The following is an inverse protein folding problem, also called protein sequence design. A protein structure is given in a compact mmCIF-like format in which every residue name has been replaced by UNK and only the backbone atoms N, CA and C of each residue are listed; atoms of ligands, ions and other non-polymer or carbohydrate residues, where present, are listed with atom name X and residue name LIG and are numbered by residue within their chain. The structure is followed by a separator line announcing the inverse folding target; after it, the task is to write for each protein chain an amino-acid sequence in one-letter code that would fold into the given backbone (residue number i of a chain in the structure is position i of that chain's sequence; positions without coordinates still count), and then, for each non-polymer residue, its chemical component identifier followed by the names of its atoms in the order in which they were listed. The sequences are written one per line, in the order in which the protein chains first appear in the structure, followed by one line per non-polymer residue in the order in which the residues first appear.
data_IF_573543480587
#
_entry.id   IF_573543480587
#
_cell.length_a   1.000
_cell.length_b   1.000
_cell.length_c   1.000
_cell.angle_alpha   90.00
_cell.angle_beta   90.00
_cell.angle_gamma   90.00
#
_symmetry.space_group_name_H-M   'P 1'
#
loop_
_entity.id
_entity.type
_entity.pdbx_description
1 polymer ?
#
# COMPACT_ATOMS: atom_id res chain seq x y z
N UNK A 1 -35.10 -35.96 14.85
CA UNK A 1 -35.09 -37.29 14.49
C UNK A 1 -34.85 -37.45 13.14
N UNK A 2 -34.25 -38.22 12.32
CA UNK A 2 -33.96 -38.59 10.88
C UNK A 2 -33.31 -37.90 9.77
N UNK A 3 -31.85 -38.43 9.57
CA UNK A 3 -30.94 -38.31 8.80
C UNK A 3 -31.37 -38.33 7.17
N UNK A 4 -30.31 -37.80 6.74
CA UNK A 4 -29.87 -37.48 4.87
C UNK A 4 -30.44 -38.80 4.41
N UNK A 5 -30.49 -38.75 3.10
CA UNK A 5 -29.68 -39.28 1.83
C UNK A 5 -30.06 -37.95 1.03
N UNK A 6 -29.16 -37.28 0.27
CA UNK A 6 -28.32 -38.06 -0.65
C UNK A 6 -27.04 -37.35 -0.78
N UNK A 7 -26.07 -38.01 -0.72
CA UNK A 7 -24.31 -37.60 -0.70
C UNK A 7 -24.03 -39.02 -1.27
N UNK A 8 -23.84 -38.93 -3.03
CA UNK A 8 -22.97 -39.62 -3.60
C UNK A 8 -22.68 -39.14 -4.76
N UNK A 9 -22.06 -38.06 -4.62
CA UNK A 9 -20.82 -38.35 -5.71
C UNK A 9 -19.61 -37.57 -5.57
N UNK A 10 -18.59 -37.96 -5.15
CA UNK A 10 -17.54 -37.63 -5.13
C UNK A 10 -16.04 -38.37 -4.60
N UNK A 11 -15.85 -39.18 -5.68
CA UNK A 11 -14.35 -40.12 -5.86
C UNK A 11 -14.04 -40.39 -7.39
N UNK A 12 -13.85 -39.21 -7.81
CA UNK A 12 -12.43 -39.62 -8.81
C UNK A 12 -11.37 -39.08 -8.43
N UNK A 13 -10.07 -39.62 -8.26
CA UNK A 13 -8.99 -38.86 -8.24
C UNK A 13 -8.81 -38.10 -9.16
N UNK A 14 -8.00 -36.59 -8.72
CA UNK A 14 -7.48 -36.07 -9.87
C UNK A 14 -6.54 -36.53 -10.50
N UNK A 15 -5.87 -36.17 -11.21
CA UNK A 15 -4.77 -36.60 -11.76
C UNK A 15 -3.09 -35.73 -11.39
N UNK A 16 -1.98 -36.50 -11.58
CA UNK A 16 -0.90 -35.78 -11.09
C UNK A 16 -0.53 -34.86 -11.68
N UNK A 17 0.14 -33.73 -11.29
CA UNK A 17 0.99 -32.56 -11.51
C UNK A 17 1.81 -33.04 -12.27
N UNK A 18 1.64 -32.88 -13.44
CA UNK A 18 3.56 -32.68 -13.87
C UNK A 18 3.73 -31.46 -13.83
N UNK A 19 5.29 -31.69 -13.17
CA UNK A 19 6.42 -30.82 -13.25
C UNK A 19 6.84 -30.30 -13.98
N UNK A 20 6.97 -29.01 -14.57
CA UNK A 20 7.63 -28.36 -15.98
C UNK A 20 9.43 -28.78 -15.80
N UNK A 21 9.96 -29.11 -16.77
CA UNK A 21 11.02 -29.54 -16.71
C UNK A 21 12.26 -28.63 -16.69
N UNK A 22 13.33 -29.03 -15.79
CA UNK A 22 14.07 -27.63 -15.48
C UNK A 22 14.62 -27.37 -16.84
N UNK A 23 15.29 -26.18 -16.50
CA UNK A 23 16.32 -25.13 -17.76
C UNK A 23 17.45 -25.78 -18.22
N UNK A 24 17.65 -25.84 -19.40
CA UNK A 24 18.93 -26.48 -20.18
C UNK A 24 20.19 -25.98 -19.24
N UNK A 25 21.35 -26.71 -18.97
CA UNK A 25 22.20 -26.33 -18.36
C UNK A 25 23.21 -25.35 -19.22
N UNK A 26 23.98 -24.13 -19.15
CA UNK A 26 25.01 -23.27 -19.71
C UNK A 26 26.31 -24.57 -20.44
N UNK A 27 26.73 -24.57 -21.20
CA UNK A 27 27.60 -24.89 -21.64
C UNK A 27 28.72 -24.95 -20.71
N UNK A 28 29.62 -25.80 -20.29
CA UNK A 28 31.23 -25.94 -19.76
C UNK A 28 32.03 -25.44 -20.60
N UNK A 29 33.11 -24.26 -20.53
CA UNK A 29 34.14 -24.16 -21.26
C UNK A 29 34.93 -24.78 -20.27
N UNK A 30 36.19 -25.33 -21.27
CA UNK A 30 36.81 -26.59 -21.33
C UNK A 30 37.97 -25.65 -21.69
N UNK A 31 39.33 -25.82 -20.85
CA UNK A 31 40.50 -25.11 -21.38
C UNK A 31 41.32 -25.06 -22.28
N UNK A 32 41.91 -24.10 -22.97
CA UNK A 32 42.58 -23.77 -24.01
C UNK A 32 44.01 -24.24 -24.12
N UNK A 33 44.23 -25.26 -24.24
CA UNK A 33 45.77 -25.66 -24.57
C UNK A 33 46.75 -25.02 -24.76
N UNK A 34 47.73 -24.57 -24.61
CA UNK A 34 49.06 -23.55 -25.34
C UNK A 34 49.52 -24.29 -26.41
N UNK A 35 49.61 -23.70 -28.07
CA UNK A 35 50.79 -23.88 -28.58
C UNK A 35 50.67 -22.41 -29.01
N UNK A 36 52.42 -22.32 -29.03
CA UNK A 36 53.40 -21.63 -30.00
C UNK A 36 53.44 -21.71 -31.22
N UNK A 37 53.02 -20.54 -31.73
CA UNK A 37 53.60 -20.22 -33.08
C UNK A 37 53.52 -18.82 -33.74
N UNK A 38 54.83 -19.01 -33.74
CA UNK A 38 54.95 -17.19 -34.47
C UNK A 38 55.16 -16.57 -35.80
N UNK A 39 54.35 -15.80 -36.41
CA UNK A 39 54.73 -15.71 -37.42
C UNK A 39 54.15 -13.86 -37.35
N UNK A 40 55.49 -12.81 -37.40
CA UNK A 40 55.30 -11.47 -37.81
C UNK A 40 55.02 -11.34 -39.00
N UNK A 41 54.19 -10.03 -39.24
CA UNK A 41 53.79 -9.62 -40.33
C UNK A 41 53.99 -8.08 -39.96
N UNK A 42 54.97 -7.67 -40.47
CA UNK A 42 55.01 -5.87 -40.58
C UNK A 42 54.70 -5.34 -41.84
N UNK A 43 53.96 -4.14 -41.68
CA UNK A 43 53.79 -3.50 -42.79
C UNK A 43 52.85 -2.28 -42.23
N UNK A 44 53.66 -1.43 -42.12
CA UNK A 44 53.57 0.52 -42.45
C UNK A 44 52.14 1.40 -42.81
N UNK A 45 52.09 2.00 -41.50
CA UNK A 45 51.47 3.51 -42.01
C UNK A 45 49.78 3.28 -42.26
N UNK A 46 49.54 4.49 -41.21
CA UNK A 46 48.78 5.71 -41.29
C UNK A 46 48.60 6.23 -39.96
N UNK A 47 48.78 7.42 -39.79
CA UNK A 47 48.23 8.41 -38.46
C UNK A 47 46.80 8.62 -38.75
N UNK A 48 45.96 8.07 -38.60
CA UNK A 48 44.78 8.21 -38.62
C UNK A 48 44.38 8.91 -36.63
N UNK A 49 44.73 10.83 -37.16
CA UNK A 49 44.34 11.05 -35.66
C UNK A 49 42.76 10.54 -35.47
N UNK A 50 41.99 9.87 -34.71
CA UNK A 50 40.72 10.03 -33.81
C UNK A 50 40.57 11.02 -33.42
N UNK A 51 39.38 12.29 -33.59
CA UNK A 51 38.74 13.25 -32.31
C UNK A 51 38.67 12.99 -31.43
N UNK A 52 39.10 13.46 -30.45
CA UNK A 52 38.70 13.46 -28.96
C UNK A 52 37.16 12.79 -29.23
N UNK A 53 37.10 11.60 -27.99
CA UNK A 53 35.59 11.78 -27.90
C UNK A 53 35.35 12.92 -27.73
N UNK A 54 34.12 13.34 -28.16
CA UNK A 54 33.50 14.42 -27.44
C UNK A 54 32.83 14.10 -26.30
N UNK A 55 33.18 14.78 -25.10
CA UNK A 55 32.50 14.48 -23.70
C UNK A 55 31.10 15.20 -24.03
N UNK A 56 29.98 13.70 -23.71
CA UNK A 56 28.71 14.09 -24.24
C UNK A 56 28.45 14.80 -22.96
N UNK A 57 28.24 15.86 -23.46
CA UNK A 57 27.72 16.89 -22.41
C UNK A 57 26.67 16.81 -21.94
N UNK A 58 26.87 16.33 -20.43
CA UNK A 58 25.53 16.35 -19.60
C UNK A 58 24.72 17.80 -19.71
N UNK A 59 23.94 17.08 -20.37
CA UNK A 59 22.77 17.95 -20.91
C UNK A 59 21.86 18.52 -19.23
N UNK A 60 22.51 19.90 -18.08
CA UNK A 60 22.15 19.25 -17.16
C UNK A 60 20.11 19.64 -17.16
N UNK A 61 19.52 19.43 -15.93
CA UNK A 61 18.78 19.91 -15.86
C UNK A 61 17.25 19.19 -16.71
N UNK A 62 16.58 18.28 -16.24
CA UNK A 62 15.52 17.14 -16.06
C UNK A 62 15.24 16.63 -14.50
N UNK A 63 14.72 17.77 -14.26
CA UNK A 63 13.46 17.12 -12.72
C UNK A 63 13.10 15.88 -13.45
N UNK A 64 13.48 15.08 -13.14
CA UNK A 64 13.10 13.46 -13.68
C UNK A 64 11.81 13.60 -13.96
N UNK A 65 11.01 13.82 -15.38
CA UNK A 65 9.41 13.80 -15.80
C UNK A 65 8.85 12.87 -14.97
N UNK A 66 9.25 11.75 -14.67
CA UNK A 66 8.68 10.34 -13.83
C UNK A 66 8.48 11.31 -12.42
N UNK A 67 9.62 11.48 -11.38
CA UNK A 67 9.48 12.34 -10.30
C UNK A 67 8.85 13.54 -9.69
N UNK A 68 8.67 14.70 -10.91
CA UNK A 68 7.25 15.51 -11.08
C UNK A 68 6.03 15.29 -11.07
N UNK A 69 5.81 13.97 -11.70
CA UNK A 69 4.53 12.74 -11.81
C UNK A 69 4.08 12.71 -10.63
N UNK A 70 5.01 11.71 -10.06
CA UNK A 70 4.96 11.20 -8.96
C UNK A 70 4.48 12.10 -7.35
N UNK A 71 5.13 13.77 -7.36
CA UNK A 71 5.48 14.39 -6.50
C UNK A 71 3.66 15.10 -6.68
N UNK A 72 3.05 15.51 -7.59
CA UNK A 72 2.13 15.95 -8.24
C UNK A 72 0.68 15.23 -7.79
N UNK A 73 0.83 13.62 -7.77
CA UNK A 73 0.12 12.37 -7.75
C UNK A 73 0.15 12.38 -6.45
N UNK A 74 1.06 12.76 -5.06
CA UNK A 74 0.93 12.61 -3.92
C UNK A 74 0.14 13.65 -3.03
N UNK A 75 0.50 15.02 -3.82
CA UNK A 75 0.25 16.00 -3.54
C UNK A 75 -1.50 15.95 -3.47
N UNK A 76 -1.97 15.69 -4.98
CA UNK A 76 -3.52 16.02 -5.34
C UNK A 76 -4.36 14.41 -4.29
N UNK A 77 -3.59 13.40 -4.05
CA UNK A 77 -4.26 12.29 -3.46
C UNK A 77 -4.38 12.17 -2.16
N UNK A 78 -2.56 12.74 -1.39
CA UNK A 78 -2.69 12.84 0.06
C UNK A 78 -4.10 13.48 0.70
N UNK A 79 -4.24 14.57 0.62
CA UNK A 79 -5.60 15.26 1.15
C UNK A 79 -6.79 14.10 1.32
N UNK A 80 -6.64 13.44 0.30
CA UNK A 80 -7.96 12.16 0.45
C UNK A 80 -7.99 11.35 1.47
N UNK A 81 -6.57 10.88 2.12
CA UNK A 81 -6.36 9.87 2.96
C UNK A 81 -6.41 10.42 4.27
N UNK A 82 -7.23 9.24 5.17
CA UNK A 82 -7.30 9.72 6.90
C UNK A 82 -6.62 8.76 7.23
N UNK A 83 -6.47 9.33 8.53
CA UNK A 83 -5.58 8.55 9.70
C UNK A 83 -6.99 8.40 10.71
N UNK A 84 -6.97 6.81 10.95
CA UNK A 84 -8.27 5.98 11.54
C UNK A 84 -7.95 6.01 12.73
N UNK A 85 -7.93 6.46 14.41
CA UNK A 85 -8.03 5.87 15.77
C UNK A 85 -9.01 5.28 16.49
N UNK A 86 -9.00 4.39 16.48
CA UNK A 86 -10.31 2.92 17.52
C UNK A 86 -9.71 3.31 18.92
N UNK A 87 -10.43 3.81 19.41
CA UNK A 87 -10.37 3.90 21.56
C UNK A 87 -11.54 3.29 22.06
N UNK A 88 -10.94 2.83 23.34
CA UNK A 88 -12.00 2.40 24.13
C UNK A 88 -11.65 3.42 25.11
N UNK A 89 -13.04 4.04 25.60
CA UNK A 89 -13.14 5.08 26.55
C UNK A 89 -13.67 4.24 28.00
N UNK A 90 -12.44 3.92 28.94
CA UNK A 90 -12.61 3.72 30.34
C UNK A 90 -13.95 4.87 31.01
N UNK A 91 -14.95 3.55 31.23
CA UNK A 91 -16.01 4.40 31.98
C UNK A 91 -15.84 4.95 33.57
N UNK A 92 -16.42 5.82 34.09
CA UNK A 92 -15.68 6.49 35.42
C UNK A 92 -15.77 5.81 36.62
N UNK A 93 -15.91 4.42 36.72
CA UNK A 93 -15.80 3.77 37.37
C UNK A 93 -14.54 2.70 37.84
N UNK A 94 -13.70 2.92 36.76
CA UNK A 94 -12.24 1.88 36.59
C UNK A 94 -11.13 2.62 36.88
N UNK A 95 -10.63 3.81 37.57
CA UNK A 95 -9.62 4.10 37.92
C UNK A 95 -8.93 2.84 38.98
N UNK A 96 -8.45 1.81 38.65
CA UNK A 96 -6.94 1.16 39.13
C UNK A 96 -5.98 1.12 38.95
N UNK A 97 -5.30 1.66 39.72
CA UNK A 97 -4.01 1.81 39.58
C UNK A 97 -3.43 0.59 40.02
N UNK A 98 -2.28 -0.04 38.59
CA UNK A 98 -1.59 -0.65 38.45
C UNK A 98 -1.35 -1.09 36.81
N UNK A 99 0.04 -0.71 36.45
CA UNK A 99 1.00 -1.09 36.43
C UNK A 99 0.55 -1.43 34.85
N UNK A 100 1.56 -1.74 34.13
CA UNK A 100 1.95 -1.49 32.42
C UNK A 100 1.17 -0.84 31.61
N UNK A 101 2.00 0.02 30.81
CA UNK A 101 1.68 -0.31 29.16
C UNK A 101 1.83 1.21 28.63
N UNK A 102 3.09 1.25 27.72
CA UNK A 102 3.62 2.43 26.75
C UNK A 102 2.42 2.80 26.38
N UNK A 103 1.35 3.17 25.99
CA UNK A 103 0.06 3.53 24.98
C UNK A 103 -0.12 5.22 25.22
N UNK A 104 0.43 5.45 24.21
CA UNK A 104 -0.13 7.24 23.81
C UNK A 104 -1.56 7.70 24.63
N UNK A 105 -1.24 8.34 26.12
CA UNK A 105 -2.44 8.63 26.89
C UNK A 105 -2.51 10.34 26.52
N UNK A 106 -3.50 10.17 24.77
CA UNK A 106 -4.30 11.85 24.73
C UNK A 106 -5.35 11.62 25.51
N UNK A 107 -4.79 12.64 26.91
CA UNK A 107 -5.63 13.07 27.61
C UNK A 107 -7.09 12.77 27.87
N UNK A 108 -7.47 11.79 28.68
CA UNK A 108 -8.93 11.48 28.87
C UNK A 108 -9.44 10.00 29.13
N UNK A 109 -8.62 9.06 29.82
CA UNK A 109 -8.62 7.95 29.79
C UNK A 109 -9.10 7.07 29.24
N UNK A 110 -8.84 7.40 27.93
CA UNK A 110 -9.31 6.62 26.16
C UNK A 110 -7.72 5.40 26.16
N UNK A 111 -8.14 4.43 25.86
CA UNK A 111 -7.04 3.34 25.43
C UNK A 111 -6.86 3.18 24.18
N UNK A 112 -6.35 3.82 23.14
CA UNK A 112 -5.84 3.24 21.74
C UNK A 112 -5.88 1.59 21.33
N UNK A 113 -7.18 0.99 20.65
CA UNK A 113 -7.36 -0.39 20.86
C UNK A 113 -6.68 -0.17 19.25
N UNK A 114 -6.51 0.57 18.27
CA UNK A 114 -6.11 0.06 16.94
C UNK A 114 -5.81 1.54 16.16
N UNK A 115 -5.38 1.37 15.29
CA UNK A 115 -4.81 2.64 14.08
C UNK A 115 -4.40 1.68 12.91
N UNK A 116 -5.25 2.89 11.78
CA UNK A 116 -4.98 2.51 10.68
C UNK A 116 -5.11 3.98 9.60
N UNK A 117 -5.48 3.78 8.50
CA UNK A 117 -5.64 4.41 7.38
C UNK A 117 -6.93 4.47 6.18
N UNK A 118 -7.62 5.49 6.14
CA UNK A 118 -8.84 4.96 4.95
C UNK A 118 -8.69 6.05 3.93
N UNK A 119 -9.85 6.12 3.21
CA UNK A 119 -9.88 7.48 2.18
C UNK A 119 -11.14 7.86 2.24
N UNK A 120 -11.49 9.27 2.42
CA UNK A 120 -12.75 10.35 1.94
C UNK A 120 -13.25 9.83 0.60
N UNK A 121 -14.61 8.90 0.75
CA UNK A 121 -15.26 8.49 -0.48
C UNK A 121 -15.62 9.31 -1.36
N UNK A 122 -16.85 10.34 -0.48
CA UNK A 122 -17.75 11.18 -1.10
C UNK A 122 -17.28 12.42 -0.53
N UNK A 123 -18.00 13.27 -0.59
CA UNK A 123 -18.38 14.64 -0.17
C UNK A 123 -19.54 14.94 0.85
N UNK A 124 -19.76 13.79 1.12
CA UNK A 124 -21.00 13.01 2.58
C UNK A 124 -20.48 12.83 3.41
N UNK A 125 -19.23 12.53 3.37
CA UNK A 125 -18.13 12.30 4.78
C UNK A 125 -18.29 10.65 4.94
N UNK A 126 -18.51 10.13 4.04
CA UNK A 126 -18.05 8.55 4.01
C UNK A 126 -16.50 8.46 3.98
N UNK A 127 -16.40 7.22 4.88
CA UNK A 127 -14.73 7.10 4.10
C UNK A 127 -15.06 5.54 4.57
N UNK A 128 -14.13 5.19 3.17
CA UNK A 128 -13.54 3.69 3.16
C UNK A 128 -12.09 3.20 3.83
N UNK A 129 -11.89 2.30 4.58
CA UNK A 129 -11.00 1.92 5.29
C UNK A 129 -11.06 -0.18 5.24
N UNK A 130 -10.26 -0.27 5.75
CA UNK A 130 -10.44 -2.17 5.70
C UNK A 130 -11.33 -2.26 7.37
N UNK A 131 -11.71 -3.87 7.33
CA UNK A 131 -12.72 -4.09 8.29
C UNK A 131 -11.57 -4.32 9.87
N UNK A 132 -10.85 -4.72 9.26
CA UNK A 132 -9.54 -5.00 10.54
C UNK A 132 -9.33 -3.66 11.48
N UNK A 133 -8.91 -2.80 10.88
CA UNK A 133 -8.43 -1.47 11.48
C UNK A 133 -9.89 -1.23 12.52
N UNK A 134 -10.97 -1.51 12.27
CA UNK A 134 -12.19 -1.29 12.99
C UNK A 134 -12.62 -2.25 13.89
N UNK A 135 -12.28 -3.34 13.66
CA UNK A 135 -12.91 -4.68 13.90
C UNK A 135 -13.55 -4.97 15.64
N UNK A 136 -13.08 -4.39 16.59
CA UNK A 136 -13.03 -3.58 17.67
C UNK A 136 -14.66 -3.21 17.80
N UNK A 137 -14.66 -1.91 17.29
CA UNK A 137 -15.78 -1.07 17.44
C UNK A 137 -16.94 -1.87 16.15
N UNK A 138 -17.30 -2.85 15.82
CA UNK A 138 -17.64 -3.52 15.18
C UNK A 138 -18.41 -4.64 16.00
N UNK A 139 -17.25 -5.57 16.99
CA UNK A 139 -17.65 -7.11 17.84
C UNK A 139 -18.09 -6.15 18.92
N UNK A 140 -17.98 -4.86 19.47
CA UNK A 140 -18.07 -5.25 20.82
C UNK A 140 -19.59 -4.46 21.60
N UNK A 141 -19.94 -3.98 20.59
CA UNK A 141 -21.01 -3.00 20.66
C UNK A 141 -21.59 -2.25 22.54
N UNK A 142 -20.10 -2.59 22.87
CA UNK A 142 -19.85 -1.42 24.14
C UNK A 142 -20.40 -0.28 24.29
N UNK A 143 -20.70 0.86 24.50
CA UNK A 143 -20.60 2.48 24.62
C UNK A 143 -19.54 2.66 24.54
N UNK A 144 -18.17 2.09 25.29
CA UNK A 144 -16.88 2.54 25.35
C UNK A 144 -16.55 2.61 24.39
N UNK A 145 -16.70 2.15 23.29
CA UNK A 145 -15.53 2.52 21.77
C UNK A 145 -16.27 3.28 21.00
N UNK A 146 -15.49 4.25 20.62
CA UNK A 146 -15.54 5.25 19.83
C UNK A 146 -14.01 5.67 19.01
N UNK A 147 -14.57 5.85 17.82
CA UNK A 147 -13.67 5.89 16.55
C UNK A 147 -13.22 7.54 16.36
N UNK A 148 -12.29 8.03 16.26
CA UNK A 148 -11.73 9.37 15.70
C UNK A 148 -11.04 9.05 13.66
N UNK A 149 -11.76 10.17 13.19
CA UNK A 149 -11.05 10.07 12.15
C UNK A 149 -10.14 11.42 12.02
N UNK A 150 -9.00 11.54 11.47
CA UNK A 150 -7.94 12.12 11.48
C UNK A 150 -7.73 12.66 9.95
N UNK A 151 -7.62 14.39 9.64
CA UNK A 151 -8.00 14.63 8.01
C UNK A 151 -7.45 15.97 7.65
N UNK A 152 -7.09 16.10 6.78
CA UNK A 152 -6.64 17.47 6.48
C UNK A 152 -7.96 18.40 5.65
N UNK A 153 -8.29 19.68 6.04
CA UNK A 153 -9.13 20.42 5.80
C UNK A 153 -8.73 21.37 4.86
N UNK A 154 -9.59 22.53 4.09
CA UNK A 154 -9.28 23.53 3.19
C UNK A 154 -8.21 24.20 4.08
N UNK A 155 -7.11 24.12 3.01
CA UNK A 155 -6.03 25.59 3.67
C UNK A 155 -4.50 24.67 4.39
N UNK A 156 -4.91 23.17 4.31
CA UNK A 156 -4.09 22.68 4.52
C UNK A 156 -3.74 21.77 6.65
N UNK A 157 -4.69 22.37 7.20
CA UNK A 157 -5.17 22.48 8.55
C UNK A 157 -5.66 21.07 8.94
N UNK A 158 -5.04 20.19 10.31
CA UNK A 158 -5.54 18.80 10.30
C UNK A 158 -6.29 19.47 11.56
N UNK A 159 -7.35 18.49 11.35
CA UNK A 159 -8.49 18.53 12.31
C UNK A 159 -9.22 17.12 12.22
N UNK A 160 -9.78 16.60 13.53
CA UNK A 160 -10.49 15.31 13.79
C UNK A 160 -11.70 15.18 13.94
N UNK A 161 -12.79 14.50 13.80
CA UNK A 161 -13.74 14.04 13.81
C UNK A 161 -14.22 12.70 14.38
N UNK A 162 -15.72 12.86 15.03
CA UNK A 162 -15.55 11.42 15.30
C UNK A 162 -16.06 10.38 14.49
N UNK A 163 -16.58 9.34 14.14
CA UNK A 163 -16.95 8.34 13.11
C UNK A 163 -17.71 7.59 13.63
N UNK A 164 -18.54 6.69 12.61
CA UNK A 164 -20.03 5.87 13.57
C UNK A 164 -19.65 5.14 11.88
N UNK A 165 -19.69 4.15 12.59
CA UNK A 165 -19.37 2.66 11.70
C UNK A 165 -20.82 2.54 10.93
N UNK A 166 -21.18 2.73 9.48
CA UNK A 166 -22.25 2.44 8.86
C UNK A 166 -22.43 1.13 8.50
N UNK A 167 -21.22 0.59 8.22
CA UNK A 167 -21.37 -0.56 7.73
C UNK A 167 -19.66 -1.46 7.20
N UNK A 168 -19.97 -3.35 7.43
CA UNK A 168 -18.79 -3.79 7.83
C UNK A 168 -19.00 -4.92 6.60
N UNK A 169 -17.98 -5.47 5.61
CA UNK A 169 -18.05 -6.98 4.86
C UNK A 169 -16.56 -7.42 5.69
N UNK A 170 -16.81 -8.48 5.98
CA UNK A 170 -15.41 -9.08 6.94
C UNK A 170 -14.79 -9.94 6.17
N UNK A 171 -15.58 -10.38 5.03
CA UNK A 171 -15.14 -11.36 3.75
C UNK A 171 -14.13 -11.04 2.96
N UNK A 172 -14.25 -9.24 2.75
CA UNK A 172 -13.67 -8.63 1.78
C UNK A 172 -12.87 -8.08 2.31
N UNK A 173 -12.58 -7.68 3.48
CA UNK A 173 -11.74 -6.66 4.63
C UNK A 173 -12.61 -5.83 4.41
N UNK A 174 -13.25 -5.11 4.34
CA UNK A 174 -13.81 -3.41 3.89
C UNK A 174 -14.56 -2.94 5.21
N UNK A 175 -14.71 -1.82 5.54
CA UNK A 175 -15.39 -1.37 5.88
C UNK A 175 -15.49 0.45 5.72
N UNK A 176 -16.75 0.78 5.75
CA UNK A 176 -17.55 2.30 5.84
C UNK A 176 -17.54 3.11 6.77
N UNK A 177 -17.49 4.02 7.18
CA UNK A 177 -17.29 5.07 8.71
C UNK A 177 -18.03 6.03 7.87
N UNK A 178 -18.73 7.00 8.57
CA UNK A 178 -19.10 8.62 8.64
C UNK A 178 -18.37 9.40 9.43
N UNK A 179 -18.23 9.96 8.92
CA UNK A 179 -18.06 11.24 9.62
C UNK A 179 -18.96 12.65 9.59
N UNK A 180 -19.13 14.24 10.61
CA UNK A 180 -19.63 14.87 10.30
C UNK A 180 -19.05 16.11 10.29
N UNK A 181 -18.80 16.88 8.67
CA UNK A 181 -17.85 17.43 8.03
C UNK A 181 -18.55 17.94 6.97
N UNK A 182 -18.09 19.25 7.11
CA UNK A 182 -18.67 20.22 6.11
C UNK A 182 -17.86 19.92 4.60
N UNK A 183 -18.99 19.87 3.68
CA UNK A 183 -18.48 19.71 2.19
C UNK A 183 -17.16 20.32 2.05
N UNK A 184 -16.81 21.58 2.04
CA UNK A 184 -15.84 22.11 1.43
C UNK A 184 -14.43 21.69 2.56
N UNK A 185 -14.68 21.14 3.58
CA UNK A 185 -13.82 20.21 3.85
C UNK A 185 -12.83 19.02 3.82
N UNK A 186 -13.99 18.55 2.98
CA UNK A 186 -13.54 17.09 2.22
C UNK A 186 -12.86 16.82 1.10
N UNK A 187 -11.95 15.90 0.56
CA UNK A 187 -11.44 15.84 -0.33
C UNK A 187 -11.50 14.61 -0.93
N UNK A 188 -12.48 13.87 -1.67
CA UNK A 188 -13.14 12.51 -1.74
C UNK A 188 -11.76 12.18 -3.06
N UNK A 189 -11.06 10.76 -2.90
CA UNK A 189 -10.64 10.43 -3.77
C UNK A 189 -11.10 9.69 -4.89
N UNK A 190 -9.80 10.25 -6.11
CA UNK A 190 -10.53 9.96 -7.61
C UNK A 190 -10.84 8.29 -7.44
N UNK A 191 -11.93 7.62 -7.36
CA UNK A 191 -12.20 6.06 -8.06
C UNK A 191 -12.12 6.04 -9.41
N UNK A 192 -10.86 4.95 -10.03
CA UNK A 192 -10.82 4.52 -10.78
C UNK A 192 -11.49 2.74 -10.87
N UNK A 193 -10.72 2.51 -11.94
CA UNK A 193 -11.71 0.83 -12.53
C UNK A 193 -10.53 0.02 -12.35
N UNK A 194 -10.99 -0.84 -11.59
CA UNK A 194 -9.76 -2.28 -11.49
C UNK A 194 -9.87 -3.16 -13.05
N UNK A 195 -11.19 -3.56 -13.51
CA UNK A 195 -11.42 -4.28 -14.33
C UNK A 195 -10.25 -4.30 -15.69
N UNK A 196 -9.59 -3.29 -15.97
CA UNK A 196 -8.40 -3.27 -17.20
C UNK A 196 -7.56 -2.69 -16.34
N UNK A 197 -7.12 -3.22 -15.46
CA UNK A 197 -5.30 -2.98 -14.66
C UNK A 197 -4.90 -4.20 -15.59
N UNK A 198 -3.33 -3.61 -15.70
CA UNK A 198 -2.00 -4.95 -16.25
C UNK A 198 -0.86 -4.97 -15.54
N UNK A 199 -0.71 -5.91 -15.87
CA UNK A 199 0.70 -6.39 -15.01
C UNK A 199 1.87 -5.53 -15.29
N UNK A 200 2.83 -5.10 -14.37
CA UNK A 200 3.52 -4.03 -14.60
C UNK A 200 3.13 -2.58 -14.61
N UNK A 201 2.01 -2.15 -14.88
CA UNK A 201 1.55 -0.88 -14.80
C UNK A 201 2.05 -0.38 -12.81
N UNK A 202 2.54 0.93 -12.96
CA UNK A 202 2.58 1.54 -11.72
C UNK A 202 1.74 1.45 -10.78
N UNK A 203 2.26 1.59 -9.41
CA UNK A 203 1.08 1.22 -8.59
C UNK A 203 1.63 1.76 -7.07
N UNK A 204 0.91 3.41 -6.52
CA UNK A 204 1.16 4.24 -5.27
C UNK A 204 0.34 3.70 -4.30
N UNK A 205 0.76 3.27 -3.13
CA UNK A 205 -0.26 2.98 -2.16
C UNK A 205 0.25 4.50 -0.90
N UNK A 206 -0.50 5.11 -0.77
CA UNK A 206 -0.31 5.90 0.17
C UNK A 206 -1.16 5.72 1.56
N UNK A 207 -0.66 6.17 2.76
CA UNK A 207 -1.33 5.92 4.02
C UNK A 207 -0.93 7.27 4.64
N UNK A 208 -1.50 7.06 6.30
CA UNK A 208 -1.31 7.64 7.49
C UNK A 208 -1.04 6.93 8.70
N UNK A 209 -0.17 6.39 8.46
CA UNK A 209 -0.64 5.01 9.77
C UNK A 209 -0.47 6.03 10.80
N UNK A 210 1.08 6.64 11.21
CA UNK A 210 0.48 7.46 12.68
C UNK A 210 -0.09 8.67 12.83
N UNK A 211 -0.55 9.53 12.16
CA UNK A 211 -1.27 10.60 12.01
C UNK A 211 -0.77 11.81 11.61
N UNK A 212 0.70 11.91 11.70
CA UNK A 212 1.73 13.19 11.82
C UNK A 212 1.96 13.53 9.79
N UNK A 213 2.23 12.56 9.48
CA UNK A 213 2.81 12.59 7.94
C UNK A 213 2.29 11.78 6.89
N UNK A 214 1.78 11.80 5.57
CA UNK A 214 1.44 10.62 4.58
C UNK A 214 2.93 9.77 4.71
N UNK A 215 2.69 8.43 4.20
CA UNK A 215 3.69 8.19 3.32
C UNK A 215 3.25 7.75 2.16
N UNK A 216 4.45 7.59 1.05
CA UNK A 216 4.34 7.04 -0.24
C UNK A 216 5.01 5.59 -0.50
N UNK A 217 4.34 5.08 -0.96
CA UNK A 217 5.09 3.31 -1.53
C UNK A 217 4.90 3.72 -2.76
N UNK A 218 6.34 2.98 -4.40
CA UNK A 218 5.76 2.82 -5.50
C UNK A 218 6.26 1.57 -5.50
N UNK A 219 5.46 0.71 -6.70
CA UNK A 219 5.95 -0.34 -7.28
C UNK A 219 5.34 -0.72 -8.29
N UNK A 220 4.71 -2.40 -8.67
CA UNK A 220 4.05 -2.46 -10.16
C UNK A 220 3.31 -3.30 -9.68
N UNK A 221 2.23 -3.07 -10.12
CA UNK A 221 1.06 -4.86 -10.72
C UNK A 221 1.59 -5.85 -10.65
N UNK A 222 1.30 -6.84 -9.75
CA UNK A 222 2.29 -8.73 -10.30
C UNK A 222 1.07 -9.09 -10.21
N UNK A 223 -0.68 -8.68 -9.89
CA UNK A 223 -1.49 -10.05 -10.43
C UNK A 223 -2.64 -8.92 -9.93
N UNK A 224 -3.67 -9.71 -10.55
CA UNK A 224 -5.27 -9.04 -9.90
C UNK A 224 -6.28 -10.21 -10.02
#
# INVERSE_FOLDING_TARGET
MALRPQLLRLLLPSPPHRNPPPPPSSPSVAPIGRRTAAAAVLLLAAGVSAPPPRAARAEPDGEDVDEARIVRLFQEASPSVVFIKDLVVAGPQGRRVGEDEDGDEEGGGAKVEGTGSGFVWDSTGHIVTNYHVVAKLAGDGSASHRCKVFLEGSGGKSYSKEARLIGCDPAYDLAVLKIDADRDQLRPALIGTSRSLRVGQSCFAIGNPYGYEHTLTTGFLVGY
#
